data_IF_490609977784
#
_entry.id   IF_490609977784
#
_cell.length_a   1.000
_cell.length_b   1.000
_cell.length_c   1.000
_cell.angle_alpha   90.00
_cell.angle_beta   90.00
_cell.angle_gamma   90.00
#
_symmetry.space_group_name_H-M   'P 1'
#
loop_
_entity.id
_entity.type
_entity.pdbx_description
1 polymer ?
#
# COMPACT_ATOMS: atom_id res chain seq x y z
N UNK A 1 40.53 50.65 45.57
CA UNK A 1 39.49 51.13 44.20
C UNK A 1 38.64 49.88 43.96
N UNK A 2 37.30 50.22 44.70
CA UNK A 2 36.57 48.96 44.08
C UNK A 2 36.03 49.11 42.42
N UNK A 3 36.30 48.30 41.71
CA UNK A 3 35.74 48.81 40.33
C UNK A 3 34.51 48.62 40.32
N UNK A 4 33.39 49.73 40.50
CA UNK A 4 31.65 49.01 40.02
C UNK A 4 31.49 48.68 38.84
N UNK A 5 31.56 47.71 38.38
CA UNK A 5 31.32 47.19 37.05
C UNK A 5 29.32 47.77 37.12
N UNK A 6 28.90 49.09 36.04
CA UNK A 6 27.76 49.50 36.00
C UNK A 6 26.64 48.11 35.66
N UNK A 7 25.71 47.28 35.92
CA UNK A 7 24.72 46.30 36.24
C UNK A 7 24.36 47.24 34.47
N UNK A 8 24.44 46.07 33.33
CA UNK A 8 23.36 46.48 32.22
C UNK A 8 22.35 46.27 33.03
N UNK A 9 21.47 46.76 33.47
CA UNK A 9 19.75 46.94 33.78
C UNK A 9 19.41 46.51 32.02
N UNK A 10 18.94 45.48 31.47
CA UNK A 10 18.60 45.28 29.98
C UNK A 10 16.97 45.73 30.19
N UNK A 11 16.89 46.80 29.96
CA UNK A 11 15.62 47.75 30.07
C UNK A 11 14.85 47.01 29.30
N UNK A 12 13.89 46.25 29.78
CA UNK A 12 12.65 45.34 28.76
C UNK A 12 11.84 46.78 27.53
N UNK A 13 12.43 46.75 26.66
CA UNK A 13 11.32 47.46 25.21
C UNK A 13 10.38 47.03 25.02
N UNK A 14 9.23 47.22 25.67
CA UNK A 14 8.06 47.23 25.07
C UNK A 14 7.29 47.35 23.94
N UNK A 15 8.34 48.15 23.44
CA UNK A 15 7.99 48.99 21.78
C UNK A 15 8.26 47.61 21.00
N UNK A 16 9.67 46.94 21.23
CA UNK A 16 9.62 45.54 20.09
C UNK A 16 8.00 44.74 19.73
N UNK A 17 7.49 44.58 20.64
CA UNK A 17 6.12 43.78 21.05
C UNK A 17 5.39 44.37 19.78
N UNK A 18 5.10 45.60 20.30
CA UNK A 18 4.38 46.27 19.19
C UNK A 18 4.48 46.57 17.88
N UNK A 19 6.27 46.89 17.39
CA UNK A 19 6.58 46.64 16.24
C UNK A 19 6.25 44.80 15.35
N UNK A 20 6.51 44.33 16.24
CA UNK A 20 6.78 42.67 15.80
C UNK A 20 4.52 42.94 15.41
N UNK A 21 3.88 43.17 16.59
CA UNK A 21 2.42 43.27 15.68
C UNK A 21 2.37 43.76 14.36
N UNK A 22 2.92 45.46 14.53
CA UNK A 22 3.23 45.73 13.34
C UNK A 22 3.43 45.19 11.77
N UNK A 23 4.43 44.58 11.90
CA UNK A 23 4.91 43.80 11.01
C UNK A 23 4.12 42.83 10.18
N UNK A 24 3.62 42.08 11.59
CA UNK A 24 2.20 41.10 10.92
C UNK A 24 1.39 41.56 10.10
N UNK A 25 0.92 42.76 10.65
CA UNK A 25 -0.44 43.38 10.11
C UNK A 25 -0.12 43.73 8.52
N UNK A 26 1.45 44.17 7.84
CA UNK A 26 1.57 44.47 7.07
C UNK A 26 1.75 43.49 5.88
N UNK A 27 1.63 42.33 6.76
CA UNK A 27 1.61 40.60 6.07
C UNK A 27 3.16 40.02 5.62
N UNK A 28 3.09 39.05 4.47
CA UNK A 28 3.70 37.99 4.46
C UNK A 28 5.22 38.46 4.32
N UNK A 29 5.28 39.26 3.90
CA UNK A 29 6.75 40.46 3.14
C UNK A 29 7.48 40.76 4.36
N UNK A 30 6.62 40.97 5.44
CA UNK A 30 7.33 41.18 6.78
C UNK A 30 7.32 40.08 8.11
N UNK A 31 7.01 39.38 8.15
CA UNK A 31 7.18 38.17 8.88
C UNK A 31 8.88 37.65 9.36
N UNK A 32 9.43 37.98 8.78
CA UNK A 32 10.77 37.85 9.09
C UNK A 32 11.15 38.62 10.04
N UNK A 33 11.01 40.01 9.57
CA UNK A 33 11.05 41.59 10.51
C UNK A 33 9.78 41.25 12.01
N UNK A 34 9.03 40.65 12.11
CA UNK A 34 8.32 40.33 13.18
C UNK A 34 9.10 39.48 13.77
N UNK A 35 9.33 38.03 13.35
CA UNK A 35 10.22 37.24 14.42
C UNK A 35 11.70 37.71 14.83
N UNK A 36 12.16 38.60 14.22
CA UNK A 36 13.89 39.48 14.95
C UNK A 36 12.93 40.09 15.71
N UNK A 37 11.71 40.88 15.38
CA UNK A 37 11.25 41.78 16.71
C UNK A 37 10.83 40.76 18.11
N UNK A 38 9.93 40.14 17.86
CA UNK A 38 9.89 39.32 18.99
C UNK A 38 10.85 38.26 19.74
N UNK A 39 12.15 37.39 18.56
CA UNK A 39 12.97 37.54 19.21
C UNK A 39 13.94 38.10 19.90
N UNK A 40 14.26 39.39 19.42
CA UNK A 40 14.87 40.60 20.50
C UNK A 40 14.14 40.80 21.99
N UNK A 41 12.66 40.63 21.45
CA UNK A 41 12.01 41.42 23.10
C UNK A 41 11.79 39.95 23.67
N UNK A 42 12.04 38.57 23.61
CA UNK A 42 12.27 37.37 24.36
C UNK A 42 13.87 37.53 25.04
N UNK A 43 14.71 37.71 24.11
CA UNK A 43 16.11 37.66 24.59
C UNK A 43 16.26 38.48 25.93
N UNK A 44 15.45 39.94 26.07
CA UNK A 44 15.44 40.74 27.02
C UNK A 44 14.87 40.10 28.37
N UNK A 45 13.80 39.11 28.23
CA UNK A 45 12.65 38.54 29.20
C UNK A 45 12.15 39.63 30.09
N UNK A 46 11.14 40.01 29.46
CA UNK A 46 9.83 40.14 30.21
C UNK A 46 9.26 40.61 31.48
N UNK A 47 9.21 41.69 32.45
CA UNK A 47 8.76 41.41 33.72
C UNK A 47 8.22 40.18 34.89
N UNK A 48 7.28 39.76 33.79
CA UNK A 48 6.28 38.45 33.71
C UNK A 48 6.48 37.50 32.77
N UNK A 49 6.28 36.52 33.43
CA UNK A 49 5.75 35.03 32.78
C UNK A 49 4.74 34.87 31.65
N UNK A 50 3.82 35.79 32.02
CA UNK A 50 2.62 36.05 31.04
C UNK A 50 3.11 37.14 29.69
N UNK A 51 3.89 37.84 30.17
CA UNK A 51 4.03 38.73 28.96
C UNK A 51 5.62 38.05 27.91
N UNK A 52 6.33 37.43 28.70
CA UNK A 52 7.24 36.18 27.99
C UNK A 52 5.98 35.39 27.00
N UNK A 53 4.88 34.51 27.96
CA UNK A 53 3.83 33.43 27.22
C UNK A 53 3.25 34.27 25.77
N UNK A 54 3.14 35.77 25.82
CA UNK A 54 2.33 36.05 25.39
C UNK A 54 3.31 36.57 23.80
N UNK A 55 4.95 36.99 24.16
CA UNK A 55 5.82 36.91 22.56
C UNK A 55 5.95 35.59 22.55
N UNK A 56 6.29 34.56 23.09
CA UNK A 56 6.15 33.18 22.34
C UNK A 56 5.15 33.17 21.41
N UNK A 57 4.36 33.02 22.06
CA UNK A 57 2.68 32.96 21.58
C UNK A 57 2.74 33.38 20.10
N UNK A 58 2.91 34.96 19.98
CA UNK A 58 3.29 35.78 18.88
C UNK A 58 4.11 35.18 18.05
N UNK A 59 5.46 34.68 18.05
CA UNK A 59 6.21 34.58 17.53
C UNK A 59 5.72 32.77 16.66
N UNK A 60 5.42 32.45 17.72
CA UNK A 60 5.01 30.78 16.62
C UNK A 60 3.34 31.32 15.71
N UNK A 61 2.48 32.09 16.16
CA UNK A 61 1.92 32.36 15.18
C UNK A 61 2.25 32.95 13.77
N UNK A 62 3.32 33.70 13.65
CA UNK A 62 3.95 33.95 12.49
C UNK A 62 4.95 32.46 11.85
N UNK A 63 5.57 31.82 12.98
CA UNK A 63 5.89 30.96 12.56
C UNK A 63 4.69 29.42 11.70
N UNK A 64 3.64 29.97 12.32
CA UNK A 64 2.60 28.92 11.43
C UNK A 64 2.03 29.60 9.98
N UNK A 65 2.14 31.05 9.94
CA UNK A 65 2.07 31.27 8.76
C UNK A 65 2.99 31.23 7.60
N UNK A 66 3.96 31.16 8.29
CA UNK A 66 5.25 30.76 7.20
C UNK A 66 5.26 29.30 6.86
N UNK A 67 4.58 28.36 7.65
CA UNK A 67 4.72 26.90 7.47
C UNK A 67 5.99 26.48 8.09
N UNK A 68 6.14 27.26 8.96
CA UNK A 68 7.45 26.44 10.03
C UNK A 68 7.08 25.44 11.31
N UNK A 69 6.32 24.42 10.74
CA UNK A 69 5.27 24.32 11.84
C UNK A 69 5.99 23.21 13.25
N UNK A 70 7.28 22.92 13.34
CA UNK A 70 7.66 22.67 14.34
C UNK A 70 8.39 23.69 14.99
N UNK A 71 8.58 25.03 14.55
CA UNK A 71 9.03 26.21 15.27
C UNK A 71 8.17 26.85 15.66
N UNK A 72 7.10 26.95 15.42
CA UNK A 72 5.68 27.44 15.42
C UNK A 72 5.32 26.43 17.13
N UNK A 73 5.14 25.32 16.87
CA UNK A 73 4.87 23.91 18.10
C UNK A 73 5.90 24.43 19.04
N UNK A 74 7.05 24.51 19.12
CA UNK A 74 8.20 25.05 20.01
C UNK A 74 7.81 26.06 20.84
N UNK A 75 7.79 27.06 20.22
CA UNK A 75 7.17 28.30 20.59
C UNK A 75 6.08 28.84 20.99
N UNK A 76 4.88 27.43 21.03
CA UNK A 76 3.62 27.59 21.09
C UNK A 76 3.96 26.59 22.73
N UNK A 77 4.74 25.44 22.58
CA UNK A 77 5.21 25.15 24.17
C UNK A 77 5.74 25.47 24.97
N UNK A 78 6.63 26.44 24.92
CA UNK A 78 7.08 27.34 25.45
C UNK A 78 6.83 28.65 26.02
N UNK A 79 5.60 29.03 25.63
CA UNK A 79 4.21 30.04 25.59
C UNK A 79 3.74 29.19 26.49
N UNK A 80 3.34 27.76 26.54
CA UNK A 80 2.51 27.54 27.16
C UNK A 80 3.69 26.98 28.93
N UNK A 81 4.33 26.80 28.85
CA UNK A 81 5.03 26.31 29.94
C UNK A 81 4.91 27.47 30.76
N UNK A 82 5.33 28.42 30.09
CA UNK A 82 5.19 30.29 31.31
C UNK A 82 3.74 30.55 31.50
N UNK A 83 3.10 30.45 30.66
CA UNK A 83 1.50 30.36 31.04
C UNK A 83 0.45 29.44 30.19
N UNK A 84 0.57 28.52 30.87
CA UNK A 84 -0.43 27.12 30.99
C UNK A 84 -1.86 27.35 30.38
N UNK A 85 -2.40 28.58 30.83
CA UNK A 85 -3.84 29.11 30.45
C UNK A 85 -3.86 30.29 29.48
N UNK A 86 -2.39 30.24 28.65
CA UNK A 86 -2.95 30.97 27.22
C UNK A 86 -3.30 30.35 25.98
N UNK A 87 -5.09 30.15 25.91
CA UNK A 87 -5.58 30.16 25.14
C UNK A 87 -5.17 30.20 23.63
N UNK A 88 -3.70 31.42 23.06
CA UNK A 88 -3.58 31.31 22.09
C UNK A 88 -2.83 30.59 21.43
N UNK A 89 -1.72 30.32 22.97
CA UNK A 89 -0.39 29.55 22.24
C UNK A 89 -1.53 27.97 22.42
N UNK A 90 -2.40 27.40 22.90
CA UNK A 90 -2.85 26.15 23.16
C UNK A 90 -3.43 26.58 21.34
N UNK A 91 -4.44 26.92 21.28
CA UNK A 91 -4.77 27.37 19.61
C UNK A 91 -3.45 26.98 18.65
N UNK A 92 -2.66 27.40 19.01
CA UNK A 92 -1.37 27.61 17.62
C UNK A 92 -0.71 26.16 18.15
N UNK A 93 -0.63 25.48 19.39
CA UNK A 93 0.03 24.22 19.48
C UNK A 93 -0.79 23.37 19.05
N UNK A 94 -2.19 23.63 18.33
CA UNK A 94 -3.23 22.68 18.01
C UNK A 94 -3.13 22.45 16.30
N UNK A 95 -3.00 23.98 16.02
CA UNK A 95 -2.32 23.92 14.30
C UNK A 95 -1.45 23.48 13.91
N UNK A 96 0.11 24.02 14.87
CA UNK A 96 1.31 23.06 14.47
C UNK A 96 1.24 21.60 14.53
N UNK A 97 0.32 21.27 15.23
CA UNK A 97 0.71 19.82 15.55
C UNK A 97 -0.21 18.81 14.31
N UNK A 98 -1.54 19.64 14.27
CA UNK A 98 -1.98 19.06 12.94
C UNK A 98 -1.36 19.37 11.72
N UNK A 99 -0.59 20.14 11.32
CA UNK A 99 0.04 20.20 10.49
C UNK A 99 1.11 19.16 10.40
N UNK A 100 1.82 19.15 11.34
CA UNK A 100 2.97 18.21 11.36
C UNK A 100 2.51 16.48 11.31
N UNK A 101 1.09 16.12 11.50
CA UNK A 101 0.18 14.86 11.34
C UNK A 101 0.88 14.29 13.10
N UNK A 102 0.62 15.38 14.06
CA UNK A 102 1.05 14.78 15.16
C UNK A 102 -0.20 15.04 15.82
N UNK A 103 -1.36 13.35 15.55
CA UNK A 103 -2.80 13.39 15.90
C UNK A 103 -3.24 14.06 17.09
N UNK A 104 -2.25 12.78 18.15
CA UNK A 104 -2.41 12.90 19.58
C UNK A 104 -2.01 14.31 20.18
N UNK A 105 -1.19 14.71 19.86
CA UNK A 105 -0.98 15.76 20.85
C UNK A 105 -1.56 16.71 20.51
N UNK A 106 -1.94 17.10 19.17
CA UNK A 106 -3.05 18.12 19.11
C UNK A 106 -4.22 18.10 19.65
N UNK A 107 -4.81 16.52 19.57
CA UNK A 107 -6.26 16.24 20.30
C UNK A 107 -5.59 16.59 22.26
N UNK A 108 -4.45 16.30 22.75
CA UNK A 108 -4.16 16.78 24.36
C UNK A 108 -4.17 18.13 24.35
N UNK A 109 -3.53 18.78 23.38
CA UNK A 109 -3.49 20.51 23.45
C UNK A 109 -5.07 20.81 23.29
N UNK A 110 -6.14 20.52 22.06
CA UNK A 110 -7.64 21.15 21.70
C UNK A 110 -7.89 20.81 23.17
N UNK A 111 -8.16 19.44 23.69
CA UNK A 111 -8.78 18.98 25.13
C UNK A 111 -8.79 20.06 26.43
N UNK A 112 -7.34 20.25 26.62
CA UNK A 112 -6.88 21.56 27.72
C UNK A 112 -7.44 22.61 27.18
N UNK A 113 -7.85 23.17 25.85
CA UNK A 113 -7.85 24.29 24.99
C UNK A 113 -9.99 24.65 25.60
N UNK A 114 -10.38 23.37 25.18
CA UNK A 114 -11.28 23.05 25.76
C UNK A 114 -12.12 23.07 26.86
N UNK A 115 -11.46 22.07 28.23
CA UNK A 115 -11.27 22.83 29.47
C UNK A 115 -11.22 24.06 29.93
N UNK A 116 -10.39 25.00 29.24
CA UNK A 116 -10.15 26.53 29.46
C UNK A 116 -11.06 27.24 28.96
N UNK A 117 -12.06 27.30 27.97
CA UNK A 117 -13.25 27.59 26.92
C UNK A 117 -13.88 26.77 26.41
N UNK A 118 -15.00 26.27 26.99
CA UNK A 118 -15.63 25.39 26.68
C UNK A 118 -16.45 26.03 25.40
N UNK A 119 -16.96 27.45 24.93
CA UNK A 119 -17.47 27.98 24.43
C UNK A 119 -16.41 28.43 23.00
N UNK A 120 -15.12 28.36 23.33
CA UNK A 120 -14.25 28.61 21.76
C UNK A 120 -14.58 27.90 20.71
N UNK A 121 -15.56 28.00 19.89
CA UNK A 121 -15.77 27.99 18.45
C UNK A 121 -14.64 27.36 17.41
N UNK A 122 -13.68 28.12 17.85
CA UNK A 122 -12.00 27.95 16.98
C UNK A 122 -11.40 26.68 17.33
N UNK A 123 -11.44 26.38 19.04
CA UNK A 123 -11.04 24.88 19.51
C UNK A 123 -12.29 23.92 19.20
N UNK A 124 -13.57 24.25 19.12
CA UNK A 124 -14.30 23.21 18.86
C UNK A 124 -14.52 22.34 17.49
N UNK A 125 -13.80 24.03 16.83
CA UNK A 125 -13.98 23.14 14.94
C UNK A 125 -12.50 22.27 14.98
N UNK A 126 -11.64 22.90 15.64
CA UNK A 126 -10.11 22.26 15.81
C UNK A 126 -10.26 20.89 16.02
N UNK A 127 -10.71 20.37 17.48
CA UNK A 127 -11.37 19.12 17.96
C UNK A 127 -12.20 18.05 16.48
N UNK A 128 -13.11 18.75 15.88
CA UNK A 128 -13.86 18.00 15.14
C UNK A 128 -12.60 17.82 13.93
N UNK A 129 -11.74 18.54 13.45
CA UNK A 129 -11.23 17.98 12.35
C UNK A 129 -9.94 17.19 12.79
N UNK A 130 -9.12 17.04 14.37
CA UNK A 130 -8.80 15.89 14.73
C UNK A 130 -9.59 14.89 14.79
N UNK A 131 -10.85 14.68 15.57
CA UNK A 131 -11.10 13.51 15.34
C UNK A 131 -11.92 12.79 13.52
N UNK A 132 -11.76 13.75 12.56
CA UNK A 132 -11.97 13.21 11.31
C UNK A 132 -10.75 12.65 10.88
N UNK A 133 -9.57 13.21 11.34
CA UNK A 133 -8.36 13.19 10.79
C UNK A 133 -7.75 11.44 11.54
N UNK A 134 -8.16 11.56 12.70
CA UNK A 134 -7.64 10.30 13.79
C UNK A 134 -8.72 9.16 13.37
N UNK A 135 -9.88 9.08 12.53
CA UNK A 135 -10.67 8.08 12.28
C UNK A 135 -10.32 7.76 11.07
N UNK A 136 -9.84 8.96 9.84
CA UNK A 136 -9.03 7.87 9.00
C UNK A 136 -8.12 7.58 8.95
N UNK A 137 -7.01 7.87 9.76
CA UNK A 137 -6.22 7.50 10.30
C UNK A 137 -5.82 5.54 11.15
N UNK A 138 -7.40 5.51 11.29
CA UNK A 138 -7.77 4.55 12.14
C UNK A 138 -8.32 3.79 11.25
N UNK A 139 -8.98 3.98 10.55
CA UNK A 139 -9.84 3.42 9.44
C UNK A 139 -8.25 2.76 7.93
N UNK A 140 -7.63 3.48 8.18
CA UNK A 140 -6.39 3.28 6.88
C UNK A 140 -5.47 2.32 7.67
N UNK A 141 -5.32 2.17 9.03
CA UNK A 141 -4.55 0.62 9.48
C UNK A 141 -5.06 -0.63 9.72
N UNK A 142 -6.57 0.00 10.24
CA UNK A 142 -7.60 -1.33 9.53
C UNK A 142 -7.37 -1.89 8.15
N UNK A 143 -7.52 -1.15 7.29
CA UNK A 143 -7.28 -1.95 6.09
C UNK A 143 -6.07 -2.57 5.86
N UNK A 144 -4.78 -1.62 6.27
CA UNK A 144 -3.74 -2.23 5.94
C UNK A 144 -3.40 -3.66 7.05
N UNK A 145 -3.30 -3.69 8.15
CA UNK A 145 -3.78 -5.02 8.97
C UNK A 145 -4.35 -5.97 7.88
N UNK A 146 -5.85 -5.81 7.80
CA UNK A 146 -6.42 -6.73 7.26
C UNK A 146 -5.52 -7.39 5.94
N UNK A 147 -5.20 -6.31 5.00
CA UNK A 147 -4.08 -6.46 3.96
C UNK A 147 -3.03 -7.57 4.31
N UNK A 148 -2.61 -7.30 5.48
CA UNK A 148 -1.08 -8.27 5.61
C UNK A 148 -1.68 -9.45 6.16
N UNK A 149 -2.77 -9.28 6.95
CA UNK A 149 -3.36 -10.57 7.17
C UNK A 149 -3.80 -11.51 6.07
N UNK A 150 -4.41 -11.30 5.10
CA UNK A 150 -4.90 -11.78 3.92
C UNK A 150 -3.50 -12.28 3.26
N UNK A 151 -2.68 -11.32 2.84
CA UNK A 151 -1.19 -11.52 2.33
C UNK A 151 -0.83 -12.96 3.41
N UNK A 152 -0.42 -12.75 4.41
CA UNK A 152 0.03 -14.01 5.08
C UNK A 152 -0.70 -15.14 4.85
N UNK A 153 -2.17 -15.56 4.59
CA UNK A 153 -2.67 -16.23 4.81
C UNK A 153 -2.38 -17.11 3.17
N UNK A 154 -2.74 -15.87 2.60
CA UNK A 154 -2.58 -16.50 1.00
C UNK A 154 -0.81 -17.21 0.68
N UNK A 155 0.21 -16.62 1.38
CA UNK A 155 1.90 -17.17 0.97
C UNK A 155 1.40 -17.87 1.62
N UNK A 156 0.93 -18.44 3.25
CA UNK A 156 0.65 -19.94 3.78
C UNK A 156 0.18 -21.07 3.02
N UNK A 157 -0.76 -20.52 2.23
CA UNK A 157 -1.97 -21.21 1.77
C UNK A 157 -1.19 -21.44 0.59
N UNK A 158 0.10 -21.02 -0.38
CA UNK A 158 0.24 -21.72 -1.46
C UNK A 158 1.89 -22.91 -0.52
N UNK A 159 2.69 -21.97 0.27
CA UNK A 159 3.50 -23.13 1.04
C UNK A 159 2.92 -24.41 1.46
N UNK A 160 2.02 -24.64 2.01
CA UNK A 160 1.09 -26.14 2.61
C UNK A 160 1.18 -27.00 1.08
N UNK A 161 0.50 -26.32 0.34
CA UNK A 161 0.03 -26.58 -0.90
C UNK A 161 1.33 -27.12 -1.84
N UNK A 162 2.55 -26.71 -1.73
CA UNK A 162 3.63 -26.80 -2.68
C UNK A 162 3.28 -25.85 -3.69
N UNK A 163 2.33 -24.79 -4.17
CA UNK A 163 2.17 -24.25 -4.96
C UNK A 163 3.42 -23.11 -5.60
N UNK A 164 3.61 -23.33 -7.07
CA UNK A 164 4.72 -22.19 -7.51
C UNK A 164 4.13 -21.12 -8.22
N UNK A 165 4.49 -19.56 -8.02
CA UNK A 165 3.59 -18.47 -8.82
C UNK A 165 4.45 -17.84 -9.44
N UNK A 166 4.60 -17.84 -10.69
CA UNK A 166 5.17 -17.09 -11.58
C UNK A 166 5.06 -15.91 -11.98
N UNK A 167 6.12 -14.61 -12.66
CA UNK A 167 5.11 -14.15 -13.36
C UNK A 167 3.73 -13.87 -14.45
N UNK A 168 2.41 -13.22 -14.30
CA UNK A 168 1.56 -13.32 -15.01
C UNK A 168 1.99 -12.74 -16.50
N UNK A 169 1.78 -14.34 -17.56
CA UNK A 169 2.28 -13.96 -18.65
C UNK A 169 1.01 -13.91 -20.08
N UNK A 170 -0.15 -13.86 -19.44
CA UNK A 170 -1.35 -13.74 -20.54
C UNK A 170 -1.84 -12.77 -19.86
N UNK A 171 -1.52 -11.48 -19.15
CA UNK A 171 -2.77 -10.84 -18.98
C UNK A 171 -3.74 -9.81 -19.70
N UNK A 172 -2.81 -10.01 -21.34
CA UNK A 172 -3.32 -9.47 -22.66
C UNK A 172 -4.48 -10.17 -23.18
N UNK A 173 -4.62 -11.10 -22.81
CA UNK A 173 -6.08 -12.46 -22.56
C UNK A 173 -6.51 -11.77 -21.38
N UNK A 174 -6.40 -11.78 -20.24
CA UNK A 174 -7.43 -12.31 -19.70
C UNK A 174 -7.46 -11.02 -18.21
N UNK A 175 -6.81 -9.62 -18.35
CA UNK A 175 -6.56 -8.90 -17.97
C UNK A 175 -6.12 -9.14 -16.53
N UNK A 176 -6.27 -8.47 -15.82
CA UNK A 176 -5.60 -9.03 -14.00
C UNK A 176 -6.44 -9.34 -13.61
N UNK A 177 -6.29 -10.72 -13.14
CA UNK A 177 -6.47 -12.01 -12.78
C UNK A 177 -6.05 -12.39 -11.63
N UNK A 178 -6.51 -12.24 -10.03
CA UNK A 178 -5.91 -13.31 -9.03
C UNK A 178 -6.85 -14.20 -8.45
N UNK A 179 -6.09 -15.17 -7.40
CA UNK A 179 -6.76 -16.12 -6.83
C UNK A 179 -7.48 -15.69 -5.33
N UNK A 180 -8.76 -16.04 -5.07
CA UNK A 180 -9.73 -16.01 -3.81
C UNK A 180 -9.14 -17.35 -2.87
N UNK A 181 -8.86 -16.36 -1.44
CA UNK A 181 -8.98 -17.29 -0.75
C UNK A 181 -10.06 -17.08 0.34
N UNK A 182 -11.08 -18.54 -0.04
CA UNK A 182 -12.09 -18.17 1.00
C UNK A 182 -12.02 -18.21 2.51
N UNK A 183 -13.12 -18.39 2.94
CA UNK A 183 -13.40 -18.80 4.78
C UNK A 183 -13.13 -20.17 5.35
N UNK A 184 -12.70 -21.14 4.72
CA UNK A 184 -12.17 -22.14 4.64
C UNK A 184 -10.75 -22.60 4.48
N UNK A 185 -9.91 -21.66 3.84
CA UNK A 185 -8.33 -21.63 3.64
C UNK A 185 -8.63 -22.51 2.39
N UNK A 186 -9.53 -22.76 1.71
CA UNK A 186 -9.61 -23.13 0.20
C UNK A 186 -9.47 -22.50 -1.08
N UNK A 187 -8.45 -22.23 -2.20
CA UNK A 187 -8.38 -21.29 -3.34
C UNK A 187 -9.36 -21.71 -4.14
N UNK A 188 -9.67 -20.35 -4.86
CA UNK A 188 -10.31 -20.20 -6.12
C UNK A 188 -9.61 -19.72 -7.15
N UNK A 189 -9.39 -20.23 -8.44
CA UNK A 189 -8.55 -19.85 -9.29
C UNK A 189 -9.31 -19.64 -10.05
N UNK A 190 -9.02 -18.10 -10.86
CA UNK A 190 -8.93 -18.13 -12.41
C UNK A 190 -8.35 -19.31 -13.34
N UNK A 191 -9.15 -20.05 -13.59
CA UNK A 191 -7.94 -20.68 -14.87
C UNK A 191 -8.41 -20.22 -16.57
N UNK A 192 -7.36 -20.25 -17.23
CA UNK A 192 -7.39 -20.18 -18.44
C UNK A 192 -7.34 -21.45 -19.55
N UNK A 193 -7.85 -21.90 -20.16
CA UNK A 193 -7.89 -23.25 -21.11
C UNK A 193 -7.29 -22.45 -22.88
N UNK A 194 -6.38 -22.43 -22.92
CA UNK A 194 -5.46 -21.40 -23.76
C UNK A 194 -5.91 -22.98 -25.19
N UNK A 195 -6.33 -22.24 -26.10
CA UNK A 195 -6.66 -23.43 -27.69
C UNK A 195 -4.89 -23.24 -28.48
N UNK A 196 -4.14 -24.20 -28.23
CA UNK A 196 -2.08 -23.59 -28.35
C UNK A 196 -2.19 -23.02 -29.91
N UNK A 197 -3.72 -23.82 -30.98
CA UNK A 197 -3.60 -24.15 -32.18
C UNK A 197 -3.77 -22.75 -32.66
N UNK A 198 -4.86 -21.56 -32.03
CA UNK A 198 -4.95 -20.45 -32.43
C UNK A 198 -5.30 -19.31 -31.50
N UNK A 199 -4.43 -19.83 -30.42
CA UNK A 199 -3.64 -18.46 -29.12
C UNK A 199 -5.50 -17.78 -28.83
N UNK A 200 -6.14 -18.19 -28.85
CA UNK A 200 -7.72 -17.98 -28.42
C UNK A 200 -7.44 -19.02 -26.88
N UNK A 201 -8.50 -18.20 -25.75
CA UNK A 201 -8.63 -18.82 -24.83
C UNK A 201 -10.07 -18.86 -23.95
N UNK A 202 -10.32 -19.77 -23.75
CA UNK A 202 -11.93 -19.63 -22.62
C UNK A 202 -11.34 -19.20 -20.65
N UNK A 203 -11.68 -18.99 -20.32
CA UNK A 203 -12.02 -18.39 -18.77
C UNK A 203 -12.95 -18.92 -17.95
N UNK A 204 -12.38 -19.73 -16.87
CA UNK A 204 -12.92 -20.20 -15.96
C UNK A 204 -12.54 -19.49 -14.62
N UNK A 205 -13.57 -18.29 -14.22
CA UNK A 205 -13.60 -17.23 -13.12
C UNK A 205 -13.01 -17.67 -11.91
N UNK A 206 -13.86 -18.69 -11.81
CA UNK A 206 -14.02 -19.30 -10.03
C UNK A 206 -13.73 -20.61 -10.13
N UNK A 207 -12.25 -21.04 -10.39
CA UNK A 207 -12.60 -22.56 -9.87
C UNK A 207 -11.92 -22.84 -8.50
N UNK A 208 -12.57 -24.00 -7.89
CA UNK A 208 -12.29 -24.28 -6.87
C UNK A 208 -11.12 -25.44 -6.63
N UNK A 209 -9.97 -25.38 -6.17
CA UNK A 209 -8.89 -26.32 -6.45
C UNK A 209 -8.82 -27.83 -5.74
N UNK A 210 -10.43 -27.85 -5.42
CA UNK A 210 -10.51 -29.48 -4.89
C UNK A 210 -11.18 -29.84 -5.95
N UNK A 211 -11.84 -29.38 -6.85
CA UNK A 211 -12.28 -29.69 -8.18
C UNK A 211 -11.48 -30.33 -8.55
N UNK A 212 -12.02 -31.50 -9.38
CA UNK A 212 -11.40 -32.12 -11.38
C UNK A 212 -11.27 -31.02 -11.93
N UNK A 213 -9.93 -31.48 -12.51
CA UNK A 213 -10.03 -30.22 -14.05
C UNK A 213 -10.54 -31.12 -15.34
N UNK A 214 -11.78 -30.91 -15.23
CA UNK A 214 -12.85 -31.58 -15.95
C UNK A 214 -13.16 -30.74 -16.77
N UNK A 215 -12.77 -31.05 -18.50
CA UNK A 215 -13.21 -30.40 -19.20
C UNK A 215 -15.02 -30.78 -20.03
N UNK A 216 -16.02 -31.35 -19.77
CA UNK A 216 -17.30 -31.90 -19.81
C UNK A 216 -18.22 -30.73 -19.71
N UNK A 217 -17.78 -29.84 -18.66
CA UNK A 217 -18.90 -28.58 -19.05
C UNK A 217 -18.58 -27.59 -19.75
N UNK A 218 -17.51 -27.74 -21.03
CA UNK A 218 -17.33 -26.58 -22.13
C UNK A 218 -17.55 -27.42 -23.18
N UNK A 219 -17.44 -28.79 -23.40
CA UNK A 219 -17.15 -29.47 -24.14
C UNK A 219 -18.68 -30.79 -24.36
N UNK A 220 -19.83 -30.36 -24.21
CA UNK A 220 -20.42 -31.24 -23.61
C UNK A 220 -21.54 -31.42 -25.07
N UNK A 221 -22.07 -32.33 -25.03
CA UNK A 221 -22.86 -32.64 -26.60
C UNK A 221 -23.62 -31.47 -26.57
N UNK A 222 -23.96 -30.80 -26.27
CA UNK A 222 -25.47 -29.76 -26.44
C UNK A 222 -24.33 -28.60 -26.93
N UNK A 223 -22.72 -28.37 -26.64
CA UNK A 223 -22.19 -27.21 -26.69
C UNK A 223 -22.02 -26.59 -28.27
N UNK A 224 -22.12 -25.99 -29.02
CA UNK A 224 -21.96 -25.73 -30.40
C UNK A 224 -20.56 -25.82 -30.45
N UNK A 225 -20.02 -26.36 -31.64
CA UNK A 225 -18.46 -26.14 -32.26
C UNK A 225 -17.68 -24.64 -32.32
N UNK A 226 -16.83 -24.87 -31.77
CA UNK A 226 -15.61 -23.71 -31.39
C UNK A 226 -15.96 -22.97 -32.93
N UNK A 227 -16.29 -21.57 -32.62
CA UNK A 227 -16.12 -21.07 -34.43
C UNK A 227 -15.25 -21.21 -35.42
N UNK A 228 -14.02 -21.38 -34.70
CA UNK A 228 -12.51 -21.71 -35.82
C UNK A 228 -12.42 -22.89 -35.94
N UNK A 229 -12.99 -23.90 -35.10
CA UNK A 229 -13.12 -25.37 -35.81
C UNK A 229 -13.80 -26.13 -36.53
N UNK A 230 -13.61 -25.52 -38.13
CA UNK A 230 -13.79 -25.63 -39.55
C UNK A 230 -14.05 -27.18 -39.42
N UNK A 231 -13.31 -27.75 -39.13
CA UNK A 231 -13.15 -29.52 -39.10
C UNK A 231 -13.82 -30.39 -37.81
N UNK A 232 -14.31 -29.69 -37.06
CA UNK A 232 -14.83 -30.19 -35.54
C UNK A 232 -13.64 -31.43 -35.69
N UNK A 233 -12.73 -30.74 -34.93
CA UNK A 233 -11.48 -31.54 -34.45
C UNK A 233 -11.83 -31.19 -33.10
N UNK A 234 -12.15 -30.59 -32.49
CA UNK A 234 -12.06 -30.39 -30.95
C UNK A 234 -13.32 -30.80 -30.45
N UNK A 235 -13.24 -32.47 -30.43
CA UNK A 235 -14.66 -32.90 -29.57
C UNK A 235 -14.26 -33.97 -28.07
N UNK A 236 -14.92 -33.48 -26.98
CA UNK A 236 -14.20 -34.16 -26.11
C UNK A 236 -13.71 -35.18 -25.98
N UNK A 237 -13.77 -36.27 -26.54
CA UNK A 237 -12.70 -37.37 -26.72
C UNK A 237 -11.22 -37.56 -27.05
N UNK A 238 -11.36 -36.68 -28.27
CA UNK A 238 -10.31 -35.67 -28.30
C UNK A 238 -9.51 -34.66 -27.93
N UNK A 239 -10.20 -34.01 -27.13
CA UNK A 239 -9.41 -33.53 -26.54
C UNK A 239 -8.09 -33.75 -25.57
N UNK A 240 -6.76 -33.12 -25.24
CA UNK A 240 -5.93 -33.12 -24.57
C UNK A 240 -5.44 -31.95 -23.52
N UNK A 241 -5.42 -32.37 -22.36
CA UNK A 241 -4.81 -31.20 -21.51
C UNK A 241 -3.35 -31.12 -21.28
N UNK A 242 -2.80 -29.91 -21.31
CA UNK A 242 -0.92 -29.87 -21.48
C UNK A 242 -0.97 -28.48 -20.49
N UNK A 243 0.19 -28.55 -19.46
CA UNK A 243 0.64 -27.61 -19.05
C UNK A 243 2.61 -27.71 -19.47
N UNK A 244 3.18 -26.14 -19.30
CA UNK A 244 4.03 -26.10 -19.84
C UNK A 244 5.20 -26.26 -18.59
N UNK A 245 6.06 -27.44 -18.17
CA UNK A 245 7.04 -27.58 -17.23
C UNK A 245 7.73 -26.94 -17.36
N UNK A 246 8.80 -26.23 -16.14
CA UNK A 246 10.07 -25.69 -15.96
C UNK A 246 10.03 -24.33 -17.25
N UNK A 247 8.81 -23.57 -17.16
CA UNK A 247 8.67 -22.54 -18.09
C UNK A 247 8.32 -21.55 -16.83
N UNK A 248 9.26 -20.17 -16.76
CA UNK A 248 9.44 -19.20 -16.58
C UNK A 248 10.33 -18.60 -15.43
N UNK A 249 10.08 -17.91 -14.16
CA UNK A 249 10.80 -17.61 -13.21
C UNK A 249 9.94 -17.54 -12.10
N UNK A 250 10.04 -18.45 -10.44
CA UNK A 250 9.64 -18.52 -9.73
C UNK A 250 9.68 -17.17 -8.90
N UNK A 251 8.31 -16.89 -8.75
CA UNK A 251 8.39 -15.54 -7.34
C UNK A 251 8.86 -15.45 -5.99
N UNK A 252 9.93 -14.96 -5.74
CA UNK A 252 10.08 -15.02 -3.90
C UNK A 252 8.70 -14.62 -3.18
N UNK A 253 8.76 -14.93 -1.96
CA UNK A 253 7.09 -14.39 -1.15
C UNK A 253 7.14 -13.39 -0.91
N UNK A 254 7.69 -11.79 -1.41
CA UNK A 254 7.87 -10.81 -1.07
C UNK A 254 7.32 -9.96 -2.54
N UNK A 255 7.74 -10.99 -3.72
CA UNK A 255 7.23 -10.69 -5.13
C UNK A 255 5.78 -11.28 -5.45
N UNK A 256 5.17 -12.28 -4.48
CA UNK A 256 4.00 -12.74 -4.57
C UNK A 256 3.35 -11.98 -4.24
N UNK A 257 3.63 -11.17 -2.83
CA UNK A 257 2.64 -10.51 -1.60
C UNK A 257 2.31 -9.40 -2.66
N UNK A 258 3.51 -8.91 -3.46
CA UNK A 258 3.46 -7.32 -3.90
C UNK A 258 2.67 -7.55 -5.33
N UNK A 259 2.43 -8.67 -5.78
CA UNK A 259 1.45 -9.02 -7.53
C UNK A 259 0.36 -9.35 -6.66
N UNK A 260 -0.03 -10.06 -5.45
CA UNK A 260 -1.51 -10.14 -5.43
C UNK A 260 -2.30 -9.16 -4.51
N UNK A 261 -1.28 -7.99 -4.01
CA UNK A 261 -1.99 -6.76 -3.18
C UNK A 261 -1.32 -5.32 -3.99
N UNK A 262 -1.24 -5.60 -5.30
CA UNK A 262 -0.43 -4.49 -6.09
C UNK A 262 -1.80 -3.33 -6.18
N UNK A 263 -1.55 -2.00 -5.62
CA UNK A 263 -2.87 -1.22 -5.61
C UNK A 263 -3.08 -1.03 -3.66
N UNK A 264 -3.16 -1.89 -2.73
CA UNK A 264 -3.43 -1.84 -1.27
C UNK A 264 -1.94 -1.56 -0.66
N UNK A 265 -1.19 -0.37 -0.70
CA UNK A 265 -0.27 -0.29 0.38
C UNK A 265 0.92 -1.06 0.12
N UNK A 266 1.01 -0.99 -0.72
CA UNK A 266 2.27 -1.87 -1.52
C UNK A 266 3.95 -1.25 -0.41
N UNK A 267 4.11 -0.04 -0.54
CA UNK A 267 4.79 0.64 0.37
C UNK A 267 5.05 0.58 1.90
N UNK A 268 4.12 0.06 2.28
CA UNK A 268 3.82 -0.48 4.13
C UNK A 268 3.90 -1.64 3.97
N UNK A 269 3.92 -2.76 3.10
CA UNK A 269 4.24 -3.80 3.06
C UNK A 269 5.60 -4.31 2.88
N UNK A 270 6.42 -3.32 2.57
CA UNK A 270 7.68 -3.15 2.15
C UNK A 270 8.56 -3.32 3.81
N UNK A 271 8.18 -2.40 4.51
CA UNK A 271 8.20 -2.35 6.43
C UNK A 271 8.07 -4.11 6.48
N UNK A 272 7.04 -4.58 6.37
CA UNK A 272 6.85 -6.15 7.07
C UNK A 272 7.81 -6.52 6.65
N UNK A 273 8.36 -7.57 7.38
CA UNK A 273 8.95 -8.48 7.26
C UNK A 273 8.84 -9.91 7.33
N UNK A 274 8.22 -10.01 5.69
CA UNK A 274 8.78 -10.65 5.30
C UNK A 274 9.83 -11.80 5.72
N UNK A 275 9.93 -12.52 6.84
CA UNK A 275 11.20 -13.19 6.93
C UNK A 275 11.70 -13.48 5.85
N UNK A 276 13.09 -13.03 5.07
CA UNK A 276 13.54 -13.67 4.09
C UNK A 276 13.75 -15.34 4.17
N UNK A 277 12.92 -16.52 4.46
CA UNK A 277 12.95 -17.65 4.25
C UNK A 277 12.91 -17.66 2.73
N UNK A 278 14.25 -17.95 1.99
CA UNK A 278 14.46 -18.15 0.70
C UNK A 278 13.31 -19.43 -0.01
N UNK A 279 12.14 -18.95 -0.22
CA UNK A 279 11.22 -19.58 -1.38
C UNK A 279 12.74 -20.06 -2.46
N UNK A 280 12.89 -21.50 -2.94
CA UNK A 280 13.95 -21.50 -3.49
C UNK A 280 14.63 -20.62 -4.67
N UNK A 281 16.19 -20.29 -3.90
CA UNK A 281 16.63 -19.64 -4.29
C UNK A 281 16.49 -19.56 -6.19
N UNK A 282 16.24 -18.40 -6.67
CA UNK A 282 15.73 -17.38 -8.44
C UNK A 282 16.30 -19.45 -9.11
N UNK A 283 15.58 -20.01 -9.26
CA UNK A 283 15.23 -21.82 -9.94
C UNK A 283 15.04 -21.00 -11.79
N UNK A 284 15.33 -20.90 -12.02
CA UNK A 284 15.95 -20.51 -13.51
C UNK A 284 15.62 -21.97 -14.08
N UNK A 285 14.42 -22.45 -14.84
CA UNK A 285 14.21 -23.32 -15.76
C UNK A 285 14.94 -23.06 -16.47
N UNK A 286 16.00 -22.51 -16.87
CA UNK A 286 16.57 -22.52 -18.23
C UNK A 286 17.53 -23.91 -19.15
N UNK A 287 16.66 -25.20 -19.30
CA UNK A 287 17.17 -25.99 -20.32
C UNK A 287 17.40 -25.33 -21.19
N UNK A 288 18.39 -25.62 -22.11
CA UNK A 288 18.24 -24.93 -23.76
C UNK A 288 17.63 -26.37 -24.58
N UNK A 289 16.81 -26.96 -24.61
CA UNK A 289 15.60 -27.38 -24.72
C UNK A 289 14.54 -26.76 -24.73
N UNK A 290 13.55 -27.15 -26.23
CA UNK A 290 12.43 -26.30 -26.23
C UNK A 290 11.46 -26.71 -24.90
N UNK A 291 9.92 -25.92 -25.17
CA UNK A 291 8.76 -26.37 -23.78
C UNK A 291 8.95 -27.70 -23.93
N UNK A 292 8.49 -27.75 -22.65
CA UNK A 292 8.31 -29.30 -22.06
C UNK A 292 6.79 -29.30 -21.83
N UNK A 293 5.78 -30.22 -22.73
CA UNK A 293 4.86 -30.27 -22.46
C UNK A 293 4.42 -31.66 -21.60
N UNK A 294 3.63 -31.07 -20.60
CA UNK A 294 3.36 -32.03 -19.49
C UNK A 294 1.68 -32.35 -19.62
N UNK A 295 1.21 -33.87 -20.10
CA UNK A 295 -0.22 -33.87 -19.99
C UNK A 295 -1.05 -33.89 -19.21
N UNK A 296 -1.74 -33.45 -18.82
CA UNK A 296 -2.60 -33.33 -17.49
C UNK A 296 -3.38 -34.66 -17.69
N UNK A 297 -3.76 -35.30 -16.16
CA UNK A 297 -4.85 -36.34 -15.91
C UNK A 297 -5.92 -35.35 -14.95
N UNK A 298 -6.95 -35.22 -16.22
CA UNK A 298 -8.34 -34.35 -15.72
C UNK A 298 -9.17 -35.17 -14.21
N UNK A 299 -8.62 -36.03 -14.08
CA UNK A 299 -9.53 -36.72 -12.76
C UNK A 299 -8.48 -36.36 -11.71
N UNK A 300 -7.83 -35.92 -11.42
CA UNK A 300 -7.03 -34.68 -10.09
C UNK A 300 -7.77 -33.72 -10.23
N UNK A 301 -7.85 -33.16 -8.64
CA UNK A 301 -7.78 -32.24 -8.73
C UNK A 301 -7.10 -30.93 -9.00
N UNK A 302 -7.50 -29.69 -9.02
CA UNK A 302 -6.58 -28.53 -9.80
C UNK A 302 -5.38 -28.62 -8.54
N UNK A 303 -5.75 -28.50 -7.20
CA UNK A 303 -4.61 -28.38 -6.41
C UNK A 303 -3.39 -29.69 -6.71
N UNK A 304 -4.13 -30.73 -6.93
CA UNK A 304 -2.92 -31.91 -7.08
C UNK A 304 -1.72 -31.94 -8.60
N UNK A 305 -3.06 -31.02 -9.54
CA UNK A 305 -2.09 -30.79 -10.47
C UNK A 305 -1.10 -29.34 -10.55
N UNK A 306 -1.35 -28.20 -9.68
CA UNK A 306 -0.58 -27.12 -8.91
C UNK A 306 0.72 -27.61 -8.26
N UNK A 307 0.58 -28.65 -7.64
CA UNK A 307 1.48 -29.09 -6.64
C UNK A 307 2.80 -30.01 -7.27
N UNK A 308 2.14 -29.93 -8.80
CA UNK A 308 3.56 -30.71 -9.09
C UNK A 308 5.14 -29.53 -9.45
N UNK A 309 5.67 -30.50 -9.29
CA UNK A 309 7.05 -29.59 -8.92
C UNK A 309 7.99 -28.75 -10.17
N UNK A 310 7.36 -29.22 -11.47
CA UNK A 310 7.59 -28.85 -12.71
C UNK A 310 6.67 -27.78 -13.08
N UNK A 311 5.87 -27.52 -11.99
CA UNK A 311 4.36 -26.81 -12.75
C UNK A 311 5.01 -25.39 -12.34
N UNK A 312 5.27 -24.06 -12.88
CA UNK A 312 5.72 -22.68 -12.21
C UNK A 312 3.80 -22.28 -12.41
N UNK A 313 3.17 -21.83 -12.08
CA UNK A 313 1.68 -21.39 -12.34
C UNK A 313 1.96 -19.72 -12.83
N UNK A 314 2.19 -19.28 -13.84
CA UNK A 314 2.09 -17.83 -14.36
C UNK A 314 0.94 -16.86 -14.50
N UNK A 315 1.24 -16.85 -13.22
CA UNK A 315 0.18 -15.65 -12.20
C UNK A 315 -1.20 -16.31 -12.20
N UNK A 316 -2.10 -17.31 -13.01
CA UNK A 316 -3.12 -18.40 -13.06
C UNK A 316 -3.06 -19.45 -13.41
N UNK A 317 -3.68 -20.45 -13.39
CA UNK A 317 -3.40 -21.70 -14.34
C UNK A 317 -3.67 -21.65 -15.21
N UNK A 318 -3.07 -22.03 -16.28
CA UNK A 318 -2.98 -21.96 -17.55
C UNK A 318 -2.78 -23.79 -18.56
N UNK A 319 -4.06 -24.10 -18.72
CA UNK A 319 -3.99 -25.43 -19.66
C UNK A 319 -4.05 -25.12 -20.88
N UNK A 320 -3.70 -25.64 -21.76
CA UNK A 320 -3.24 -26.01 -23.26
C UNK A 320 -3.93 -27.12 -24.08
N UNK A 321 -5.58 -26.36 -24.40
CA UNK A 321 -6.26 -27.71 -25.02
C UNK A 321 -5.53 -27.99 -26.63
N UNK A 322 -5.94 -28.66 -26.75
CA UNK A 322 -5.07 -29.45 -28.10
C UNK A 322 -5.93 -30.51 -28.49
N UNK A 323 -6.43 -30.91 -29.52
CA UNK A 323 -6.83 -31.64 -30.04
C UNK A 323 -6.08 -33.11 -30.78
N UNK A 324 -6.62 -34.46 -30.40
CA UNK A 324 -5.68 -35.28 -31.33
C UNK A 324 -6.03 -35.58 -32.91
N UNK A 325 -6.85 -34.78 -32.71
CA UNK A 325 -7.43 -35.00 -34.10
C UNK A 325 -7.15 -33.87 -35.38
N UNK A 326 -6.20 -33.20 -34.99
CA UNK A 326 -5.98 -31.81 -35.23
C UNK A 326 -4.52 -32.02 -35.86
N UNK A 327 -3.98 -31.46 -37.05
CA UNK A 327 -2.99 -31.48 -37.65
C UNK A 327 -1.91 -31.15 -36.80
N UNK A 328 -2.38 -29.95 -36.48
CA UNK A 328 -1.10 -29.17 -35.11
C UNK A 328 -0.88 -30.03 -33.96
N UNK A 329 -1.03 -31.41 -33.76
CA UNK A 329 -1.10 -32.03 -32.36
C UNK A 329 0.67 -32.65 -32.89
N UNK A 330 0.99 -33.23 -33.86
CA UNK A 330 2.32 -33.84 -34.02
C UNK A 330 3.35 -32.72 -34.01
N UNK A 331 3.11 -31.79 -34.49
CA UNK A 331 4.17 -30.25 -34.32
C UNK A 331 3.90 -30.18 -32.42
N UNK A 332 3.23 -29.77 -32.33
CA UNK A 332 2.88 -29.82 -30.73
C UNK A 332 3.40 -31.07 -29.38
N UNK A 333 3.11 -32.17 -29.85
CA UNK A 333 4.13 -32.98 -29.44
C UNK A 333 5.29 -33.03 -29.21
N UNK A 334 5.68 -32.84 -30.52
CA UNK A 334 6.97 -33.34 -30.80
C UNK A 334 7.78 -32.06 -30.51
N UNK A 335 7.27 -31.02 -29.85
CA UNK A 335 8.21 -29.42 -29.14
C UNK A 335 8.49 -28.46 -29.94
N UNK A 336 8.34 -28.87 -31.27
CA UNK A 336 8.60 -27.70 -32.60
C UNK A 336 7.93 -26.59 -32.15
N UNK A 337 6.46 -26.56 -31.66
CA UNK A 337 5.81 -25.40 -31.30
C UNK A 337 6.10 -24.96 -29.47
N UNK A 338 6.08 -23.52 -29.44
CA UNK A 338 6.27 -22.63 -28.24
C UNK A 338 5.67 -21.91 -28.40
N UNK A 339 4.50 -21.73 -26.70
CA UNK A 339 4.03 -20.65 -26.32
C UNK A 339 4.71 -19.21 -26.82
N UNK A 340 4.06 -18.14 -27.44
CA UNK A 340 4.67 -17.16 -27.58
C UNK A 340 4.74 -16.36 -26.22
N UNK A 341 6.43 -16.03 -25.85
CA UNK A 341 6.53 -15.21 -24.70
C UNK A 341 6.10 -13.85 -24.96
N UNK A 342 4.42 -13.43 -24.49
CA UNK A 342 4.17 -12.30 -24.36
C UNK A 342 5.25 -11.43 -23.23
N UNK A 343 6.17 -10.60 -23.41
CA UNK A 343 7.22 -9.94 -22.93
C UNK A 343 6.57 -8.61 -22.08
#
# INVERSE_FOLDING_TARGET
>A
MEFGFPSLDVYYDASLAEKGNEYVKKGKKHYSDAIDCYTRAINQKAESDSDNSILYSNRAHVNLLLGNYRRALQDAEDALQLCPTNLKAIYRAVKASLSLNLIDEAKSYCEKGIQLSADNVELIKLAEQINVKKSEYEQRELEISKAVTTAEDFVTAFEDRQIKLGKPMYQELTGVKKPVLDKNNILHWPVLFLYAEVMSGDIIEDFCETDMLSLFNMFSEDSPPLPWDTKNAYTRDALELYYEAGSGVCLSKKEVVSYLFEGIAAAHLENYRVRDTEFGAHTSFSSGEGPRWVKVNEKKTLNDILKNQDFIVPGIPVFFVVSRRSSFYEDFRSGNWASPKIV
#
